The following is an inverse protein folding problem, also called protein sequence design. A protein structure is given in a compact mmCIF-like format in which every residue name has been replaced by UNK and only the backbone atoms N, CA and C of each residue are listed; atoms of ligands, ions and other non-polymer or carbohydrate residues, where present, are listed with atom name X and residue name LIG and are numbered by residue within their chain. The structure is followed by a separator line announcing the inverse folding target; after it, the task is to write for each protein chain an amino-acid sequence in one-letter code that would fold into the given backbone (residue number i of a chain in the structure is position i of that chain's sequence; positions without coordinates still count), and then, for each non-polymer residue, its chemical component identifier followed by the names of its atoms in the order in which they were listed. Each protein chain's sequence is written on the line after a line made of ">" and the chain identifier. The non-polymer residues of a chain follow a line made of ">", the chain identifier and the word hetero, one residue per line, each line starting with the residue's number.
data_IF_599954128885
#
_entry.id   IF_599954128885
#
_cell.length_a   1.000
_cell.length_b   1.000
_cell.length_c   1.000
_cell.angle_alpha   90.00
_cell.angle_beta   90.00
_cell.angle_gamma   90.00
#
_symmetry.space_group_name_H-M   'P 1'
#
loop_
_entity.id
_entity.type
_entity.pdbx_description
1 polymer ?
#
# COMPACT_ATOMS: atom_id res chain seq x y z
N UNK A 1 1.72 7.41 -13.39
CA UNK A 1 2.69 7.05 -13.34
C UNK A 1 3.05 6.01 -14.26
N UNK A 2 3.06 5.99 -15.20
CA UNK A 2 2.24 4.90 -16.47
C UNK A 2 4.23 4.02 -16.95
N UNK A 3 5.28 4.72 -17.05
CA UNK A 3 6.20 3.96 -17.38
C UNK A 3 6.80 3.45 -16.21
N UNK A 4 6.61 4.00 -14.84
CA UNK A 4 7.06 3.48 -13.65
C UNK A 4 6.25 1.62 -13.42
N UNK A 5 4.81 2.06 -13.72
CA UNK A 5 3.94 0.74 -13.28
C UNK A 5 4.02 0.07 -14.09
N UNK A 6 4.69 0.14 -15.27
CA UNK A 6 5.04 -0.72 -16.65
C UNK A 6 5.94 -1.73 -16.46
N UNK A 7 7.29 -1.23 -15.91
CA UNK A 7 8.25 -1.34 -15.49
C UNK A 7 8.12 -2.17 -14.17
N UNK A 8 7.94 -1.71 -13.45
CA UNK A 8 7.27 -2.41 -12.04
C UNK A 8 6.68 -3.76 -12.26
N UNK A 9 5.81 -3.76 -13.29
CA UNK A 9 5.08 -4.94 -13.66
C UNK A 9 5.53 -5.80 -14.37
N UNK A 10 7.01 -5.46 -14.79
CA UNK A 10 7.94 -6.61 -15.42
C UNK A 10 9.11 -6.84 -14.19
N UNK A 11 9.45 -5.81 -14.04
CA UNK A 11 10.89 -6.46 -12.86
C UNK A 11 9.97 -7.08 -11.26
N UNK A 12 9.09 -6.88 -10.84
CA UNK A 12 8.50 -7.21 -9.99
C UNK A 12 7.73 -8.52 -9.92
N UNK A 13 7.59 -9.48 -11.19
CA UNK A 13 6.73 -10.43 -11.77
C UNK A 13 5.50 -10.63 -10.80
N UNK A 14 4.55 -9.56 -11.26
CA UNK A 14 3.49 -9.07 -10.47
C UNK A 14 2.20 -10.07 -10.98
N UNK A 15 2.10 -10.45 -12.05
CA UNK A 15 1.41 -11.59 -12.36
C UNK A 15 1.22 -12.53 -12.04
N UNK A 16 2.33 -13.09 -11.44
CA UNK A 16 2.85 -14.45 -11.05
C UNK A 16 2.26 -14.84 -9.31
N UNK A 17 2.04 -13.15 -9.38
CA UNK A 17 1.46 -13.48 -7.61
C UNK A 17 -0.14 -13.88 -7.11
N UNK A 18 -0.50 -14.23 -5.83
CA UNK A 18 -2.06 -15.12 -6.30
C UNK A 18 -2.61 -14.05 -5.48
N UNK A 19 -2.41 -12.42 -5.58
CA UNK A 19 -3.30 -11.48 -5.03
C UNK A 19 -4.21 -11.20 -5.96
N UNK A 20 -5.62 -11.48 -5.64
CA UNK A 20 -6.54 -11.05 -6.27
C UNK A 20 -7.01 -9.65 -6.16
N UNK A 21 -7.54 -8.80 -7.34
CA UNK A 21 -7.16 -7.30 -7.69
C UNK A 21 -7.97 -6.63 -7.07
N UNK A 22 -9.27 -7.36 -7.73
CA UNK A 22 -10.36 -7.29 -7.15
C UNK A 22 -11.30 -6.91 -5.85
N UNK A 23 -10.21 -7.10 -5.06
CA UNK A 23 -10.54 -6.93 -3.51
C UNK A 23 -9.66 -6.00 -3.32
N UNK A 24 -8.74 -5.24 -4.17
CA UNK A 24 -7.98 -4.40 -3.61
C UNK A 24 -8.73 -2.71 -3.63
N UNK A 25 -8.97 -2.03 -2.85
CA UNK A 25 -9.61 -0.70 -3.11
C UNK A 25 -8.80 0.23 -3.64
N UNK A 26 -9.40 1.18 -4.31
CA UNK A 26 -8.74 2.17 -4.73
C UNK A 26 -8.25 2.92 -3.86
N UNK A 27 -6.75 3.53 -3.77
CA UNK A 27 -6.10 4.26 -2.81
C UNK A 27 -5.63 3.44 -1.78
N UNK A 28 -5.65 2.22 -1.49
CA UNK A 28 -5.23 0.99 -1.02
C UNK A 28 -4.26 1.41 0.02
N UNK A 29 -3.03 1.39 -1.09
CA UNK A 29 -1.39 1.68 0.00
C UNK A 29 -1.71 2.92 0.30
N UNK A 30 -1.87 4.72 0.03
CA UNK A 30 -2.43 5.41 0.65
C UNK A 30 -2.92 4.97 2.01
N UNK A 31 -4.45 4.51 2.22
CA UNK A 31 -4.85 4.53 2.92
C UNK A 31 -4.31 3.58 4.25
N UNK A 32 -3.55 2.47 3.87
CA UNK A 32 -2.75 2.22 4.80
C UNK A 32 -1.26 2.38 5.42
N UNK A 33 -0.82 3.87 4.61
CA UNK A 33 0.09 4.46 5.34
C UNK A 33 -0.16 5.07 6.27
N UNK A 34 -1.50 6.16 5.48
CA UNK A 34 -2.55 7.30 5.89
C UNK A 34 -3.14 6.49 7.80
N UNK A 35 -3.57 5.14 8.05
CA UNK A 35 -3.58 4.33 9.02
C UNK A 35 -2.72 4.32 9.87
N UNK A 36 -1.28 3.91 9.30
CA UNK A 36 0.29 3.74 9.82
C UNK A 36 0.23 5.05 10.95
N UNK A 37 0.34 6.57 10.36
CA UNK A 37 0.59 7.58 10.79
C UNK A 37 -0.89 7.67 12.36
N UNK A 38 -1.26 7.86 11.72
CA UNK A 38 -2.74 7.79 13.41
C UNK A 38 -1.86 6.82 14.31
N UNK A 39 -1.36 5.49 13.89
CA UNK A 39 -1.91 4.52 15.05
C UNK A 39 -0.21 4.66 15.85
N UNK A 40 1.06 5.12 14.67
CA UNK A 40 1.88 5.60 15.60
C UNK A 40 1.59 6.92 16.43
N UNK A 41 0.82 7.85 15.93
CA UNK A 41 0.49 9.19 16.85
C UNK A 41 -0.37 8.82 17.97
N UNK A 42 -1.32 7.71 17.91
CA UNK A 42 -1.97 7.05 18.88
C UNK A 42 -1.22 6.77 20.19
N UNK A 43 -0.25 5.54 19.63
CA UNK A 43 0.57 5.42 20.32
C UNK A 43 1.67 6.31 21.38
N UNK A 44 2.10 7.70 20.44
CA UNK A 44 2.35 8.42 21.53
C UNK A 44 1.94 9.21 22.52
N UNK A 45 0.63 9.47 21.75
CA UNK A 45 0.16 10.50 22.39
C UNK A 45 -0.93 9.31 24.06
N UNK A 46 -0.51 8.03 24.10
CA UNK A 46 -0.98 7.48 25.39
C UNK A 46 0.30 7.30 25.94
N UNK A 47 1.24 7.48 25.65
CA UNK A 47 2.64 7.47 26.53
C UNK A 47 3.24 8.89 27.13
N UNK A 48 1.84 9.21 27.06
CA UNK A 48 2.14 10.80 28.04
C UNK A 48 1.26 10.73 28.98
#
# INVERSE_FOLDING_TARGET
>A
FVHSSYLFGLESHIVQTSINANIVPPGALLSLIQKGLYYTEAELSIGD
#
